data_IF_911734996906
#
_entry.id   IF_911734996906
#
_cell.length_a   1.000
_cell.length_b   1.000
_cell.length_c   1.000
_cell.angle_alpha   90.00
_cell.angle_beta   90.00
_cell.angle_gamma   90.00
#
_symmetry.space_group_name_H-M   'P 1'
#
loop_
_entity.id
_entity.type
_entity.pdbx_description
1 polymer ?
#
# COMPACT_ATOMS: atom_id res chain seq x y z
N UNK A 1 -35.11 19.29 -5.69
CA UNK A 1 -33.58 18.40 -4.91
C UNK A 1 -32.79 18.24 -5.89
N UNK A 2 -31.12 18.68 -5.65
CA UNK A 2 -30.33 18.18 -6.25
C UNK A 2 -29.26 16.94 -5.54
N UNK A 3 -28.91 16.22 -5.93
CA UNK A 3 -28.15 15.12 -5.01
C UNK A 3 -26.82 14.93 -5.69
N UNK A 4 -25.76 15.18 -4.99
CA UNK A 4 -24.31 15.25 -4.63
C UNK A 4 -23.48 14.06 -4.72
N UNK A 5 -22.62 13.77 -4.96
CA UNK A 5 -22.07 12.50 -5.13
C UNK A 5 -20.47 12.78 -4.97
N UNK A 6 -19.70 13.27 -4.12
CA UNK A 6 -18.48 13.18 -3.84
C UNK A 6 -17.51 12.04 -3.89
N UNK A 7 -16.24 12.08 -4.36
CA UNK A 7 -15.58 10.43 -3.97
C UNK A 7 -13.97 11.17 -4.55
N UNK A 8 -12.89 10.55 -3.14
CA UNK A 8 -11.68 11.02 -2.96
C UNK A 8 -11.25 9.80 -2.35
N UNK A 9 -9.50 9.81 -2.55
CA UNK A 9 -9.07 8.73 -2.36
C UNK A 9 -9.02 9.01 -0.10
N UNK A 10 -8.70 10.11 -0.74
CA UNK A 10 -9.05 10.84 1.07
C UNK A 10 -10.10 11.69 1.50
N UNK A 11 -10.24 12.17 3.24
CA UNK A 11 -11.37 13.17 3.46
C UNK A 11 -10.56 14.15 3.07
N UNK A 12 -11.29 15.10 2.27
CA UNK A 12 -11.18 16.90 2.50
C UNK A 12 -11.29 17.23 3.51
N UNK A 13 -10.15 18.18 4.27
CA UNK A 13 -10.40 19.06 5.95
C UNK A 13 -11.81 19.25 6.01
N UNK A 14 -11.85 18.89 7.34
CA UNK A 14 -13.23 19.39 8.20
C UNK A 14 -14.20 20.30 7.73
N UNK A 15 -13.40 21.72 7.65
CA UNK A 15 -13.70 22.80 7.80
C UNK A 15 -14.65 23.44 6.83
N UNK A 16 -14.45 23.37 5.48
CA UNK A 16 -15.11 24.57 5.00
C UNK A 16 -16.26 23.74 4.35
N UNK A 17 -16.43 22.38 3.73
CA UNK A 17 -17.47 21.77 2.99
C UNK A 17 -18.38 20.92 4.02
N UNK A 18 -18.01 20.82 4.98
CA UNK A 18 -19.09 19.89 6.44
C UNK A 18 -20.08 21.52 7.19
N UNK A 19 -19.37 22.39 7.18
CA UNK A 19 -20.32 23.48 8.02
C UNK A 19 -21.59 23.78 7.54
N UNK A 20 -22.09 23.34 6.20
CA UNK A 20 -22.84 24.01 5.60
C UNK A 20 -24.09 23.03 4.80
N UNK A 21 -23.56 21.84 5.12
CA UNK A 21 -24.36 20.29 4.90
C UNK A 21 -24.71 19.18 5.66
N UNK A 22 -25.93 19.57 6.04
CA UNK A 22 -26.33 18.90 7.19
C UNK A 22 -26.89 17.33 7.65
N UNK A 23 -26.88 17.22 5.90
CA UNK A 23 -27.06 15.64 5.39
C UNK A 23 -26.36 15.22 4.65
N UNK A 24 -25.09 14.78 5.22
CA UNK A 24 -23.44 13.98 4.38
C UNK A 24 -23.87 12.92 5.15
N UNK A 25 -23.80 11.88 4.53
CA UNK A 25 -23.66 10.24 4.98
C UNK A 25 -22.50 10.33 4.03
N UNK A 26 -21.41 9.85 4.98
CA UNK A 26 -20.17 9.42 4.72
C UNK A 26 -19.54 7.86 4.83
N UNK A 27 -19.29 7.46 3.85
CA UNK A 27 -18.71 5.82 3.75
C UNK A 27 -17.48 5.84 3.42
N UNK A 28 -16.56 5.21 3.79
CA UNK A 28 -15.05 4.62 3.74
C UNK A 28 -15.00 2.91 3.59
N UNK A 29 -13.77 2.61 3.26
CA UNK A 29 -13.61 1.17 2.49
C UNK A 29 -13.87 0.31 3.69
N UNK A 30 -14.14 0.39 4.92
CA UNK A 30 -14.68 0.00 5.96
C UNK A 30 -16.03 -0.47 5.89
N UNK A 31 -16.70 0.20 5.19
CA UNK A 31 -17.70 0.31 5.27
C UNK A 31 -18.78 -0.44 4.24
N UNK A 32 -20.30 -1.27 4.54
CA UNK A 32 -20.60 -2.22 3.68
C UNK A 32 -21.13 -1.74 2.52
N UNK A 33 -21.85 -0.23 2.81
CA UNK A 33 -22.34 0.42 1.91
C UNK A 33 -21.55 0.99 0.55
N UNK A 34 -22.11 0.26 0.05
CA UNK A 34 -21.29 0.65 -1.47
C UNK A 34 -20.25 -0.23 -1.75
N UNK A 35 -19.58 -0.88 -1.17
CA UNK A 35 -18.78 -1.81 -1.32
C UNK A 35 -18.25 -2.69 -2.46
N UNK A 36 -18.86 -3.31 -3.08
CA UNK A 36 -18.85 -3.31 -4.82
C UNK A 36 -18.87 -2.44 -5.53
N UNK A 37 -19.13 -0.87 -5.57
CA UNK A 37 -19.02 -0.20 -7.21
C UNK A 37 -17.54 0.75 -6.69
N UNK A 38 -16.55 0.48 -6.11
CA UNK A 38 -15.33 1.00 -6.21
C UNK A 38 -14.32 0.15 -6.19
N UNK A 39 -14.59 -0.84 -7.52
CA UNK A 39 -13.82 -1.50 -7.73
C UNK A 39 -13.91 -3.03 -9.00
N UNK A 40 -13.26 -3.80 -9.08
CA UNK A 40 -13.99 -4.85 -10.26
C UNK A 40 -14.09 -6.42 -8.68
N UNK A 41 -15.52 -6.79 -8.17
CA UNK A 41 -15.74 -7.96 -8.21
C UNK A 41 -15.25 -9.04 -8.71
N UNK A 42 -14.71 -10.11 -7.76
CA UNK A 42 -14.35 -11.36 -8.52
C UNK A 42 -14.75 -11.97 -10.05
N UNK A 43 -16.29 -12.02 -9.67
CA UNK A 43 -17.08 -12.21 -10.79
C UNK A 43 -17.24 -11.32 -12.01
N UNK A 44 -16.71 -10.05 -11.95
CA UNK A 44 -16.70 -9.38 -12.94
C UNK A 44 -15.34 -9.35 -14.00
N UNK A 45 -13.94 -9.76 -12.87
CA UNK A 45 -12.70 -10.25 -13.07
C UNK A 45 -12.52 -11.32 -14.13
N UNK A 46 -13.43 -12.57 -14.08
CA UNK A 46 -13.18 -13.63 -14.38
C UNK A 46 -14.67 -13.68 -15.42
N UNK A 47 -15.41 -12.94 -15.90
CA UNK A 47 -16.00 -12.27 -17.05
C UNK A 47 -14.95 -11.45 -17.80
N UNK A 48 -13.97 -10.52 -17.43
CA UNK A 48 -13.00 -10.17 -18.07
C UNK A 48 -12.10 -10.89 -18.43
N UNK A 49 -11.82 -11.95 -17.86
CA UNK A 49 -10.67 -12.92 -17.59
C UNK A 49 -10.92 -13.91 -19.52
N UNK A 50 -12.22 -14.31 -19.08
CA UNK A 50 -13.05 -14.93 -20.36
C UNK A 50 -13.07 -14.25 -21.37
N UNK A 51 -13.51 -13.17 -21.63
CA UNK A 51 -13.30 -12.21 -22.48
C UNK A 51 -12.11 -11.94 -23.31
N UNK A 52 -11.45 -11.74 -22.66
CA UNK A 52 -9.77 -11.60 -23.31
C UNK A 52 -9.37 -12.81 -23.49
N UNK A 53 -10.09 -14.11 -23.35
CA UNK A 53 -9.64 -15.23 -23.57
C UNK A 53 -8.30 -15.88 -22.63
N UNK A 54 -8.22 -15.11 -21.25
CA UNK A 54 -7.16 -15.52 -20.20
C UNK A 54 -7.83 -15.88 -19.33
N UNK A 55 -8.16 -17.04 -19.42
CA UNK A 55 -9.53 -17.59 -18.08
C UNK A 55 -8.35 -18.60 -17.28
N UNK A 56 -7.18 -19.22 -18.04
CA UNK A 56 -6.30 -19.62 -17.37
C UNK A 56 -5.29 -18.92 -16.51
N UNK A 57 -5.53 -17.68 -16.65
CA UNK A 57 -4.35 -16.26 -15.94
C UNK A 57 -5.26 -16.08 -14.86
N UNK A 58 -6.02 -16.24 -14.65
CA UNK A 58 -6.95 -15.50 -13.45
C UNK A 58 -6.26 -15.81 -11.91
N UNK A 59 -5.67 -16.89 -11.59
CA UNK A 59 -4.77 -17.11 -10.83
C UNK A 59 -3.79 -15.95 -10.27
N UNK A 60 -2.99 -16.06 -10.96
CA UNK A 60 -2.03 -15.04 -11.49
C UNK A 60 -2.72 -13.42 -11.09
N UNK A 61 -3.76 -13.08 -11.59
CA UNK A 61 -4.47 -11.92 -11.50
C UNK A 61 -4.86 -11.44 -10.52
N UNK A 62 -4.77 -12.72 -9.33
CA UNK A 62 -5.69 -12.82 -8.45
C UNK A 62 -3.77 -12.70 -7.21
N UNK A 63 -2.98 -13.30 -7.81
CA UNK A 63 -1.89 -12.68 -6.60
C UNK A 63 -1.26 -11.35 -6.35
N UNK A 64 -1.55 -10.74 -7.85
CA UNK A 64 -0.82 -9.60 -8.39
C UNK A 64 -1.76 -8.24 -8.43
N UNK A 65 -3.22 -8.81 -8.25
CA UNK A 65 -4.00 -7.70 -8.40
C UNK A 65 -5.37 -7.51 -6.96
N UNK A 66 -5.61 -8.90 -6.59
CA UNK A 66 -6.58 -8.81 -5.64
C UNK A 66 -6.45 -8.23 -4.41
N UNK A 67 -7.36 -8.57 -3.12
CA UNK A 67 -6.89 -8.35 -1.84
C UNK A 67 -7.50 -7.56 -1.35
N UNK A 68 -7.64 -6.63 -2.29
CA UNK A 68 -8.80 -5.20 -1.12
C UNK A 68 -9.51 -6.08 -1.02
N UNK A 69 -10.33 -5.24 0.10
CA UNK A 69 -11.73 -5.18 1.42
C UNK A 69 -11.88 -3.96 1.75
N UNK A 70 -13.27 -3.94 0.90
CA UNK A 70 -13.89 -2.93 1.16
C UNK A 70 -15.25 -3.47 1.93
N UNK A 71 -15.49 -2.99 3.29
CA UNK A 71 -16.54 -3.92 4.20
C UNK A 71 -16.34 -5.35 4.32
N UNK A 72 -17.35 -6.33 3.71
CA UNK A 72 -17.05 -7.77 3.11
C UNK A 72 -16.90 -8.45 1.99
N UNK A 73 -16.77 -6.89 1.18
CA UNK A 73 -16.92 -7.42 -0.69
C UNK A 73 -14.98 -7.18 -0.83
N UNK A 74 -14.91 -8.67 -1.37
CA UNK A 74 -13.46 -8.79 -2.22
C UNK A 74 -13.30 -7.78 -3.31
N UNK A 75 -12.14 -7.11 -3.34
CA UNK A 75 -12.36 -6.12 -4.77
C UNK A 75 -10.52 -6.26 -5.27
N UNK A 76 -10.87 -6.50 -6.43
CA UNK A 76 -9.51 -6.04 -7.18
C UNK A 76 -9.06 -4.59 -7.76
N UNK A 77 -8.18 -3.93 -8.05
CA UNK A 77 -7.29 -2.75 -8.28
C UNK A 77 -8.30 -2.44 -10.09
N UNK A 78 -8.65 -1.51 -10.18
CA UNK A 78 -9.72 -1.57 -11.52
C UNK A 78 -8.48 -1.20 -12.36
N UNK A 79 -7.79 -0.08 -12.45
CA UNK A 79 -6.53 0.44 -12.62
C UNK A 79 -5.49 -1.10 -13.26
N UNK A 80 -5.00 -1.73 -12.26
CA UNK A 80 -4.23 -2.70 -12.56
C UNK A 80 -4.45 -3.79 -13.52
N UNK A 81 -6.09 -4.32 -13.41
CA UNK A 81 -6.91 -5.67 -13.51
C UNK A 81 -6.96 -4.85 -15.50
N UNK A 82 -7.16 -3.58 -15.94
CA UNK A 82 -7.76 -3.26 -17.11
C UNK A 82 -5.94 -3.06 -17.54
N UNK A 83 -5.31 -2.77 -17.04
CA UNK A 83 -3.40 -2.55 -17.90
C UNK A 83 -3.02 -3.60 -18.03
N UNK A 84 -3.53 -5.06 -17.48
CA UNK A 84 -2.78 -6.01 -17.64
C UNK A 84 -3.21 -6.71 -18.62
N UNK A 85 -4.73 -6.71 -18.77
CA UNK A 85 -5.03 -6.88 -19.77
C UNK A 85 -4.90 -6.28 -21.30
N UNK A 86 -4.61 -4.65 -21.40
CA UNK A 86 -4.12 -4.22 -21.84
C UNK A 86 -2.72 -4.45 -22.36
N UNK A 87 -2.01 -5.16 -21.94
CA UNK A 87 -0.18 -5.62 -21.55
C UNK A 87 0.10 -6.81 -21.98
N UNK A 88 -1.02 -7.16 -23.29
CA UNK A 88 -0.83 -8.94 -23.44
C UNK A 88 -0.68 -9.79 -22.35
N UNK A 89 -1.72 -9.66 -21.34
CA UNK A 89 -1.41 -10.35 -19.66
C UNK A 89 -0.14 -10.43 -19.58
N UNK A 90 0.66 -9.43 -19.29
CA UNK A 90 1.83 -9.39 -18.64
C UNK A 90 1.75 -9.01 -17.12
N UNK A 91 1.43 -9.38 -16.32
CA UNK A 91 1.80 -8.85 -14.90
C UNK A 91 2.65 -7.88 -14.49
N UNK A 92 2.26 -6.56 -13.68
CA UNK A 92 3.54 -5.85 -13.31
C UNK A 92 2.83 -5.07 -12.61
N UNK A 93 3.64 -4.00 -11.83
CA UNK A 93 3.48 -2.98 -10.73
C UNK A 93 2.78 -1.92 -11.75
N UNK A 94 1.62 -1.98 -11.89
CA UNK A 94 0.55 -0.92 -12.54
C UNK A 94 0.60 0.35 -12.12
N UNK A 95 0.09 0.03 -10.59
CA UNK A 95 0.15 1.22 -9.33
C UNK A 95 1.25 2.18 -9.15
N UNK A 96 2.38 1.40 -9.42
CA UNK A 96 3.50 2.69 -9.72
C UNK A 96 3.60 3.66 -10.44
N UNK A 97 3.06 3.52 -11.61
CA UNK A 97 3.04 4.50 -12.86
C UNK A 97 2.18 5.75 -12.25
N UNK A 98 1.20 5.91 -11.15
CA UNK A 98 0.05 6.57 -11.13
C UNK A 98 0.49 7.73 -10.14
N UNK A 99 1.83 8.55 -9.71
CA UNK A 99 2.53 9.50 -8.98
C UNK A 99 1.45 9.68 -7.47
N UNK A 100 1.14 8.85 -7.11
CA UNK A 100 0.83 8.67 -5.88
C UNK A 100 1.94 8.32 -5.18
N UNK A 101 2.95 7.30 -5.65
CA UNK A 101 3.59 6.64 -4.58
C UNK A 101 4.89 7.65 -4.45
N UNK A 102 4.95 8.46 -4.58
CA UNK A 102 5.96 10.13 -3.83
C UNK A 102 5.33 9.82 -2.13
N UNK A 103 4.19 9.85 -1.89
CA UNK A 103 3.69 9.33 -0.52
C UNK A 103 3.94 8.77 0.00
N UNK A 104 4.13 7.21 -0.36
CA UNK A 104 4.50 6.16 -0.16
C UNK A 104 6.31 6.70 0.50
N UNK A 105 7.24 6.89 -0.62
CA UNK A 105 8.00 7.12 -0.33
C UNK A 105 8.73 7.97 0.61
N UNK A 106 7.44 9.31 1.11
CA UNK A 106 7.82 10.53 2.03
C UNK A 106 7.63 9.41 3.29
N UNK A 107 6.83 8.76 3.66
CA UNK A 107 6.04 8.46 4.92
C UNK A 107 7.39 6.99 5.25
N UNK A 108 8.17 6.27 4.53
CA UNK A 108 8.68 5.14 4.43
C UNK A 108 10.22 6.59 4.51
N UNK A 109 10.55 7.72 4.16
CA UNK A 109 11.62 8.36 4.47
C UNK A 109 11.83 8.70 5.80
N UNK A 110 10.46 9.45 6.49
CA UNK A 110 10.32 10.12 7.51
C UNK A 110 10.20 8.59 9.17
N UNK A 111 9.65 7.80 8.22
CA UNK A 111 9.15 6.76 9.39
C UNK A 111 10.48 6.79 10.45
N UNK A 112 10.17 6.80 11.78
CA UNK A 112 10.43 6.31 12.59
C UNK A 112 10.86 4.54 12.76
N UNK A 113 11.80 4.22 13.77
CA UNK A 113 12.38 2.99 13.93
C UNK A 113 10.98 1.91 14.20
N UNK A 114 10.32 2.23 14.59
CA UNK A 114 8.81 1.39 14.68
C UNK A 114 8.31 0.95 13.58
N UNK A 115 7.79 2.45 13.03
CA UNK A 115 7.41 2.49 11.87
C UNK A 115 7.68 1.66 10.25
N UNK A 116 8.84 1.72 10.99
CA UNK A 116 9.94 1.14 9.73
C UNK A 116 10.15 -0.58 9.83
N UNK A 117 10.05 -0.75 10.82
CA UNK A 117 10.34 -2.30 11.04
C UNK A 117 9.21 -2.67 10.74
N UNK A 118 7.89 -2.34 11.61
CA UNK A 118 6.60 -2.55 10.70
C UNK A 118 6.56 -3.23 9.23
N UNK A 119 7.05 -1.93 8.49
CA UNK A 119 6.91 -1.74 7.12
C UNK A 119 7.53 -3.00 6.58
N UNK A 120 9.23 -3.30 7.30
CA UNK A 120 9.48 -4.68 6.82
C UNK A 120 8.93 -5.65 7.18
N UNK A 121 8.69 -5.84 8.05
CA UNK A 121 8.02 -6.83 8.28
C UNK A 121 6.25 -8.00 7.66
N UNK A 122 5.90 -6.66 7.06
CA UNK A 122 4.71 -6.65 6.00
C UNK A 122 5.02 -6.92 4.71
N UNK A 123 6.69 -6.80 4.34
CA UNK A 123 7.56 -7.31 3.21
C UNK A 123 7.65 -8.75 3.52
N UNK A 124 7.42 -9.44 4.38
CA UNK A 124 8.53 -10.61 5.04
C UNK A 124 6.85 -11.41 4.75
N UNK A 125 5.49 -10.80 4.73
CA UNK A 125 4.69 -11.40 4.68
C UNK A 125 3.58 -11.24 6.34
N UNK A 126 4.54 -10.85 7.54
CA UNK A 126 3.73 -10.82 8.49
C UNK A 126 2.35 -9.98 8.02
N UNK A 127 1.75 -9.52 9.58
CA UNK A 127 0.47 -8.97 10.12
C UNK A 127 0.48 -8.35 11.09
N UNK A 128 0.25 -7.00 11.65
CA UNK A 128 -0.15 -5.98 12.66
C UNK A 128 -0.76 -5.72 13.18
N UNK A 129 -1.21 -5.92 14.22
CA UNK A 129 -2.77 -4.85 15.00
C UNK A 129 -2.41 -3.18 15.18
N UNK A 130 -3.48 -2.74 14.43
CA UNK A 130 -3.49 -1.08 14.77
C UNK A 130 -4.40 -0.85 14.91
N UNK A 131 -4.85 0.86 15.27
CA UNK A 131 -5.75 1.20 15.26
C UNK A 131 -5.85 2.15 14.16
N UNK A 132 -7.08 1.90 13.36
CA UNK A 132 -7.70 2.75 12.14
C UNK A 132 -8.50 4.48 12.25
N UNK A 133 -8.30 4.98 12.11
CA UNK A 133 -8.93 6.00 11.63
C UNK A 133 -9.46 6.36 10.62
N UNK A 134 -10.51 6.12 10.24
CA UNK A 134 -10.89 6.74 8.67
C UNK A 134 -11.11 8.07 8.69
N UNK A 135 -11.28 8.98 9.46
CA UNK A 135 -11.34 10.32 9.30
C UNK A 135 -9.60 11.01 8.64
N UNK A 136 -8.77 10.31 9.12
CA UNK A 136 -7.32 11.02 8.65
C UNK A 136 -7.42 11.79 7.70
N UNK A 137 -6.46 12.70 7.88
CA UNK A 137 -6.24 14.20 6.39
C UNK A 137 -5.12 14.20 6.78
N UNK A 138 -4.58 14.50 5.30
CA UNK A 138 -3.19 14.59 4.93
C UNK A 138 -2.42 15.23 5.86
N UNK A 139 -2.49 16.66 6.22
CA UNK A 139 -1.64 17.16 7.43
C UNK A 139 -1.79 16.19 8.69
N UNK A 140 -2.19 15.56 9.07
CA UNK A 140 -2.19 14.80 10.63
C UNK A 140 -1.51 13.38 10.58
N UNK A 141 -0.71 13.05 9.23
CA UNK A 141 -0.49 11.37 9.17
C UNK A 141 1.11 11.47 9.55
N UNK A 142 2.02 13.02 9.79
CA UNK A 142 3.14 12.82 10.35
C UNK A 142 3.13 13.18 11.93
N UNK A 143 1.97 12.89 12.45
CA UNK A 143 1.96 13.50 14.30
C UNK A 143 1.93 11.95 14.68
N UNK A 144 1.22 10.99 14.18
CA UNK A 144 1.11 9.57 14.89
C UNK A 144 1.22 8.49 14.15
N UNK A 145 2.20 7.36 14.74
CA UNK A 145 1.82 6.27 13.71
C UNK A 145 0.56 5.55 13.22
N UNK A 146 -0.39 5.55 14.19
CA UNK A 146 -1.71 5.01 13.57
C UNK A 146 -2.30 6.28 12.42
N UNK A 147 -1.85 7.38 12.44
CA UNK A 147 -2.31 7.81 11.21
C UNK A 147 -1.89 7.68 9.92
N UNK A 148 -0.85 7.12 10.00
CA UNK A 148 0.54 6.44 9.31
C UNK A 148 -0.65 5.34 8.52
N UNK A 149 -0.76 3.94 9.37
CA UNK A 149 -1.16 3.38 8.88
C UNK A 149 -2.94 3.33 8.45
N UNK A 150 -4.03 4.47 9.09
CA UNK A 150 -4.92 4.53 8.81
C UNK A 150 -4.89 5.09 7.28
N UNK A 151 -3.64 6.30 6.85
CA UNK A 151 -3.91 6.60 5.47
C UNK A 151 -3.32 5.26 4.45
N UNK A 152 -2.16 4.83 4.72
CA UNK A 152 -1.82 3.69 4.43
C UNK A 152 -3.44 2.73 3.88
N UNK A 153 -3.61 2.36 4.69
CA UNK A 153 -5.41 1.75 4.73
C UNK A 153 -6.47 2.36 3.17
N UNK A 154 -6.42 3.63 3.75
CA UNK A 154 -7.60 4.16 2.87
C UNK A 154 -6.90 4.78 1.43
N UNK A 155 -5.82 4.27 1.30
CA UNK A 155 -4.92 5.35 0.14
C UNK A 155 -4.56 3.58 -0.72
N UNK A 156 -5.35 2.31 -0.08
CA UNK A 156 -5.00 0.74 -1.08
C UNK A 156 -3.84 0.55 -0.47
N UNK A 157 -2.93 0.97 0.16
CA UNK A 157 -1.15 0.11 0.14
C UNK A 157 -1.67 -0.63 1.63
N UNK A 158 -2.38 -0.99 1.97
CA UNK A 158 -2.94 -2.08 3.47
C UNK A 158 -4.04 -2.42 3.01
N UNK A 159 -4.62 -3.97 3.43
CA UNK A 159 -5.67 -4.52 3.69
C UNK A 159 -6.15 -4.72 4.68
N UNK A 160 -7.56 -4.69 4.98
CA UNK A 160 -7.81 -5.58 6.46
C UNK A 160 -7.89 -7.19 6.61
N UNK A 161 -7.34 -7.91 7.18
CA UNK A 161 -7.14 -9.12 7.44
C UNK A 161 -8.89 -9.71 8.82
N UNK A 162 -9.11 -8.35 9.96
CA UNK A 162 -9.54 -8.54 10.47
C UNK A 162 -9.88 -7.07 11.27
N UNK A 163 -11.37 -7.46 11.63
CA UNK A 163 -11.43 -5.79 12.18
C UNK A 163 -12.67 -6.05 13.67
N UNK A 164 -12.50 -5.28 14.58
CA UNK A 164 -12.77 -5.31 15.82
C UNK A 164 -13.16 -3.65 16.05
N UNK A 165 -14.33 -3.42 16.71
CA UNK A 165 -14.75 -2.21 17.49
C UNK A 165 -14.31 -2.51 18.83
N UNK A 166 -13.26 -1.18 19.21
CA UNK A 166 -13.02 -1.04 20.46
C UNK A 166 -13.96 -0.69 21.10
N UNK A 167 -13.96 -0.55 22.52
CA UNK A 167 -14.66 -0.13 23.56
C UNK A 167 -15.21 1.67 23.60
N UNK A 168 -14.11 2.60 22.58
CA UNK A 168 -14.05 3.80 22.71
C UNK A 168 -15.02 3.75 21.23
N UNK A 169 -15.22 2.84 20.50
CA UNK A 169 -15.69 3.29 19.34
C UNK A 169 -14.64 2.49 17.84
N UNK A 170 -13.16 2.90 18.01
CA UNK A 170 -12.59 3.12 17.41
C UNK A 170 -12.52 1.58 16.44
N UNK A 171 -11.36 1.74 15.54
CA UNK A 171 -11.36 0.42 14.49
C UNK A 171 -10.29 -0.14 15.02
N UNK A 172 -9.88 -1.26 15.28
CA UNK A 172 -8.53 -2.59 15.51
C UNK A 172 -8.70 -3.04 14.63
N UNK A 173 -7.62 -2.95 13.76
CA UNK A 173 -7.66 -3.52 12.21
C UNK A 173 -6.19 -4.70 12.68
N UNK A 174 -6.64 -5.79 12.35
CA UNK A 174 -5.20 -6.51 11.70
C UNK A 174 -4.69 -6.37 9.81
N UNK A 175 -3.65 -5.71 9.86
CA UNK A 175 -3.29 -5.38 8.64
C UNK A 175 -2.09 -5.81 8.00
N UNK A 176 -1.97 -5.83 6.61
CA UNK A 176 -0.94 -6.87 5.82
C UNK A 176 -1.28 -6.17 4.58
N UNK A 177 0.25 -6.33 3.81
CA UNK A 177 0.31 -6.18 2.06
C UNK A 177 -1.06 -6.58 1.65
N UNK A 178 -1.98 -6.10 0.79
CA UNK A 178 -2.86 -6.56 -0.25
C UNK A 178 -2.67 -7.44 -0.96
N UNK A 179 -1.58 -7.57 -1.84
CA UNK A 179 -1.04 -8.19 -3.22
C UNK A 179 0.43 -8.07 -3.52
N UNK A 180 0.78 -9.01 -4.42
CA UNK A 180 2.30 -8.77 -5.28
C UNK A 180 2.50 -7.31 -6.03
N UNK A 181 1.55 -6.50 -6.33
CA UNK A 181 1.93 -5.09 -7.18
C UNK A 181 2.26 -4.48 -5.93
N UNK A 182 1.57 -4.25 -4.70
CA UNK A 182 1.97 -3.05 -3.41
C UNK A 182 3.00 -3.97 -2.81
N UNK A 183 3.48 -5.53 -2.66
CA UNK A 183 4.38 -5.39 -1.97
C UNK A 183 5.71 -5.17 -3.26
N UNK A 184 5.24 -4.97 -4.45
CA UNK A 184 6.93 -4.97 -5.01
C UNK A 184 7.05 -3.15 -4.97
N UNK A 185 5.96 -2.59 -4.78
CA UNK A 185 5.59 -0.77 -4.96
C UNK A 185 6.66 -0.72 -3.09
N UNK A 186 6.39 -1.15 -2.20
CA UNK A 186 7.03 -0.94 -0.96
C UNK A 186 8.34 -1.70 -0.85
N UNK A 187 8.79 -3.13 -1.78
CA UNK A 187 10.23 -2.49 -1.91
C UNK A 187 11.05 -2.23 -2.39
N UNK A 188 10.24 -1.11 -3.44
CA UNK A 188 11.26 -0.34 -4.43
C UNK A 188 11.49 0.83 -3.23
N UNK A 189 10.68 1.58 -2.34
CA UNK A 189 10.59 2.17 -2.10
C UNK A 189 11.70 2.34 -0.87
N UNK A 190 11.48 0.75 -0.03
CA UNK A 190 12.15 1.07 0.94
C UNK A 190 13.92 0.47 -0.05
N UNK A 191 13.81 -0.14 -0.87
CA UNK A 191 15.66 -0.46 -1.67
C UNK A 191 15.79 1.37 -1.61
N UNK A 192 14.79 2.44 -2.32
CA UNK A 192 15.64 3.11 -2.65
C UNK A 192 16.11 4.41 -1.48
N UNK A 193 15.51 3.85 -0.39
CA UNK A 193 16.02 4.55 1.27
C UNK A 193 17.20 4.26 1.64
N UNK A 194 17.28 2.92 1.90
CA UNK A 194 18.73 1.83 1.75
C UNK A 194 19.67 2.88 1.18
N UNK A 195 19.48 2.99 -0.41
CA UNK A 195 20.69 3.20 -1.22
C UNK A 195 20.63 4.87 -1.27
N UNK A 196 19.66 5.54 -0.69
CA UNK A 196 20.15 6.78 0.02
C UNK A 196 20.62 7.42 0.85
N UNK A 197 20.68 5.94 2.20
CA UNK A 197 22.02 5.72 3.41
C UNK A 197 23.17 5.59 3.06
N UNK A 198 23.19 4.97 2.32
CA UNK A 198 24.45 4.23 1.51
C UNK A 198 25.44 5.25 0.80
N UNK A 199 26.66 5.64 1.10
CA UNK A 199 27.08 6.23 0.21
C UNK A 199 27.82 5.54 -0.91
N UNK A 200 27.47 5.76 -2.18
CA UNK A 200 27.53 5.06 -3.76
C UNK A 200 29.16 4.26 -3.77
N UNK A 201 29.86 5.23 -3.32
CA UNK A 201 31.65 4.70 -2.95
C UNK A 201 31.86 3.72 -2.33
N UNK A 202 31.10 3.05 -0.89
CA UNK A 202 30.63 2.11 -0.24
C UNK A 202 29.88 1.17 -0.67
N UNK A 203 29.10 1.16 -1.61
CA UNK A 203 28.51 0.08 -2.69
C UNK A 203 29.45 -0.50 -3.16
N UNK A 204 30.05 0.27 -4.11
CA UNK A 204 30.91 0.10 -4.97
C UNK A 204 31.91 -0.79 -4.01
N UNK A 205 32.98 -0.31 -3.49
CA UNK A 205 34.07 -0.95 -2.95
C UNK A 205 33.71 -2.53 -2.24
N UNK A 206 32.04 -2.70 -2.02
CA UNK A 206 31.84 -4.18 -1.73
C UNK A 206 31.68 -4.43 -2.97
N UNK A 207 31.27 -4.43 -3.48
CA UNK A 207 30.64 -5.05 -5.59
C UNK A 207 32.69 -5.18 -5.92
N UNK A 208 33.54 -4.69 -5.72
CA UNK A 208 34.92 -4.77 -5.68
C UNK A 208 35.58 -5.69 -5.26
N UNK A 209 35.23 -5.70 -4.01
CA UNK A 209 35.81 -6.74 -2.64
C UNK A 209 34.88 -8.24 -3.30
N UNK A 210 33.97 -8.34 -3.72
CA UNK A 210 33.45 -9.40 -4.24
C UNK A 210 33.63 -10.04 -5.59
N UNK A 211 33.77 -9.16 -6.40
CA UNK A 211 34.26 -9.20 -8.21
C UNK A 211 35.73 -10.03 -8.14
N UNK A 212 36.96 -9.20 -6.86
CA UNK A 212 38.03 -9.78 -6.60
C UNK A 212 38.46 -11.20 -5.89
N UNK A 213 37.24 -11.58 -5.21
CA UNK A 213 37.23 -12.96 -4.12
C UNK A 213 37.92 -13.02 -3.26
N UNK A 214 38.11 -11.61 -2.82
CA UNK A 214 38.88 -11.25 -1.74
C UNK A 214 38.29 -11.02 -0.74
N UNK A 215 38.23 -12.25 0.57
CA UNK A 215 37.28 -12.32 1.74
C UNK A 215 37.53 -11.33 2.77
N UNK A 216 38.82 -10.86 3.09
CA UNK A 216 39.32 -10.79 3.81
C UNK A 216 38.71 -8.78 3.63
N UNK A 217 39.01 -8.28 1.98
CA UNK A 217 38.62 -7.06 2.24
C UNK A 217 37.25 -6.92 2.14
N UNK A 218 36.17 -8.42 2.08
CA UNK A 218 34.95 -7.92 1.64
C UNK A 218 34.19 -7.93 2.66
N UNK A 219 34.85 -8.67 4.11
CA UNK A 219 35.00 -8.54 4.95
C UNK A 219 34.83 -6.91 6.31
N UNK A 220 35.90 -6.59 5.79
CA UNK A 220 36.25 -5.13 6.14
C UNK A 220 35.45 -4.22 5.52
N UNK A 221 34.89 -4.22 4.13
CA UNK A 221 34.31 -3.32 3.43
C UNK A 221 32.35 -3.55 4.41
N UNK A 222 32.10 -4.97 4.16
CA UNK A 222 30.97 -5.14 4.80
C UNK A 222 30.83 -4.14 6.49
N UNK A 223 31.57 -4.57 7.12
CA UNK A 223 31.61 -3.83 8.24
C UNK A 223 31.60 -2.51 8.74
N UNK A 224 32.40 -1.99 7.12
CA UNK A 224 32.17 -0.44 7.32
C UNK A 224 30.87 -0.15 6.87
N UNK A 225 30.18 -0.72 6.14
CA UNK A 225 29.00 -0.95 5.50
C UNK A 225 28.09 -0.47 7.02
N UNK A 226 27.92 -1.24 8.03
CA UNK A 226 27.40 -1.82 9.16
C UNK A 226 27.82 -0.65 10.35
N UNK A 227 28.51 -0.13 9.92
CA UNK A 227 29.21 1.02 11.25
C UNK A 227 28.88 2.27 10.94
N UNK A 228 28.13 2.62 9.33
CA UNK A 228 27.69 3.83 9.10
C UNK A 228 25.99 3.50 8.77
N UNK A 229 25.40 2.52 9.20
CA UNK A 229 24.08 2.94 9.22
C UNK A 229 23.65 2.59 10.63
#
# INVERSE_FOLDING_TARGET
LAFGFLTGILRVAKESIFSGMNNLSINSVLDHKYSAYFGFTPDEVREMAAYYGATDHYDEICEWYDGYRFGKTEIFNPWSVINYFNNDCAARAFWQATGSNDIIGEIIHEADTEVYEKLIALLDGESFVTYIDTDVIYPQIKRNPSSIYSFLLVAGYLKVIRMDIAYNGDYMCEVALPNKEIRYVYSKEILQKLENMILPSTVISVQEAMYIGDSEMLQQRIQTLLTQT
#
